data_IF_149298685912
#
_entry.id   IF_149298685912
#
_cell.length_a   1.000
_cell.length_b   1.000
_cell.length_c   1.000
_cell.angle_alpha   90.00
_cell.angle_beta   90.00
_cell.angle_gamma   90.00
#
_symmetry.space_group_name_H-M   'P 1'
#
loop_
_entity.id
_entity.type
_entity.pdbx_description
1 polymer ?
#
# COMPACT_ATOMS: atom_id res chain seq x y z
N UNK A 1 20.34 -1.40 5.07
CA UNK A 1 19.84 -2.62 5.76
C UNK A 1 18.53 -2.06 5.85
N UNK A 2 17.51 -1.43 4.92
CA UNK A 2 16.11 -1.39 5.24
C UNK A 2 14.98 -2.12 5.98
N UNK A 3 14.98 -1.93 7.14
CA UNK A 3 13.69 -2.66 7.96
C UNK A 3 12.81 -3.17 6.97
N UNK A 4 12.60 -4.26 7.02
CA UNK A 4 11.32 -5.04 6.15
C UNK A 4 10.11 -4.25 7.15
N UNK A 5 9.79 -3.50 7.24
CA UNK A 5 8.32 -3.44 8.21
C UNK A 5 7.15 -3.64 7.59
N UNK A 6 6.42 -4.99 7.69
CA UNK A 6 5.11 -4.95 7.26
C UNK A 6 4.04 -3.96 7.39
N UNK A 7 3.44 -3.50 6.52
CA UNK A 7 2.37 -2.43 6.76
C UNK A 7 0.97 -3.45 6.40
N UNK A 8 0.16 -2.82 7.33
CA UNK A 8 -1.13 -3.01 7.53
C UNK A 8 -1.91 -2.12 6.14
N UNK A 9 -3.37 -2.46 5.95
CA UNK A 9 -3.98 -1.22 5.40
C UNK A 9 -4.14 0.05 6.20
N UNK A 10 -3.90 0.39 7.42
CA UNK A 10 -3.69 1.21 8.21
C UNK A 10 -2.90 2.06 8.39
N UNK A 11 -1.84 1.52 8.06
CA UNK A 11 -0.20 2.09 7.47
C UNK A 11 -0.24 2.80 6.52
N UNK A 12 -0.45 1.98 5.53
CA UNK A 12 -0.68 2.68 4.06
C UNK A 12 -1.25 3.45 3.73
N UNK A 13 -2.27 3.85 4.59
CA UNK A 13 -3.63 4.68 4.44
C UNK A 13 -3.01 5.97 5.20
N UNK A 14 -2.20 6.02 6.41
CA UNK A 14 -1.76 7.14 7.02
C UNK A 14 -0.44 7.60 6.25
N UNK A 15 -0.12 6.69 5.37
CA UNK A 15 1.36 6.68 4.57
C UNK A 15 1.02 8.18 3.59
N UNK A 16 0.17 7.62 3.19
CA UNK A 16 -0.47 8.24 1.72
C UNK A 16 -1.92 9.36 2.06
N UNK A 17 -1.72 9.08 3.70
CA UNK A 17 -3.03 10.26 4.04
C UNK A 17 -3.76 9.96 2.84
N UNK A 18 -4.40 8.70 2.96
CA UNK A 18 -5.78 7.83 2.54
C UNK A 18 -6.62 7.68 3.24
N UNK A 19 -7.77 7.28 3.42
CA UNK A 19 -8.71 6.16 4.12
C UNK A 19 -8.13 4.65 3.67
N UNK A 20 -8.59 3.86 4.72
CA UNK A 20 -7.80 2.38 4.25
C UNK A 20 -9.27 2.07 3.81
N UNK A 21 -10.29 2.48 3.65
CA UNK A 21 -11.32 1.91 2.52
C UNK A 21 -10.76 2.35 0.87
N UNK A 22 -10.03 3.37 0.84
CA UNK A 22 -9.47 3.63 -0.35
C UNK A 22 -8.61 2.57 -0.81
N UNK A 23 -7.49 2.03 0.08
CA UNK A 23 -6.67 1.12 -0.03
C UNK A 23 -7.43 -0.54 -0.55
N UNK A 24 -8.59 -0.75 0.22
CA UNK A 24 -9.49 -1.52 -0.07
C UNK A 24 -10.28 -1.65 -1.44
N UNK A 25 -10.70 0.11 -1.47
CA UNK A 25 -11.40 -0.19 -3.51
C UNK A 25 -10.06 -0.55 -4.59
N UNK A 26 -9.03 0.33 -4.14
CA UNK A 26 -8.11 -0.09 -5.00
C UNK A 26 -6.87 -1.61 -4.96
N UNK A 27 -7.51 -2.69 -4.02
CA UNK A 27 -7.02 -4.06 -4.15
C UNK A 27 -8.33 -4.24 -4.86
N UNK A 28 -9.80 -4.10 -4.45
CA UNK A 28 -11.16 -4.70 -5.53
C UNK A 28 -10.75 -4.47 -7.21
N UNK A 29 -10.18 -3.10 -7.21
CA UNK A 29 -10.13 -2.92 -8.99
C UNK A 29 -8.47 -3.40 -9.36
N UNK A 30 -7.65 -4.01 -8.74
CA UNK A 30 -6.30 -4.52 -9.06
C UNK A 30 -5.47 -3.24 -9.36
N UNK A 31 -5.63 -1.90 -8.70
CA UNK A 31 -4.56 -0.86 -8.51
C UNK A 31 -3.62 -1.36 -7.76
N UNK A 32 -4.13 -1.80 -6.43
CA UNK A 32 -2.93 -1.88 -5.52
C UNK A 32 -1.81 -3.40 -5.81
N UNK A 33 -0.21 -3.49 -5.20
CA UNK A 33 0.01 -4.62 -5.61
C UNK A 33 -0.46 -5.45 -4.65
N UNK A 34 -0.22 -6.90 -5.01
CA UNK A 34 -0.58 -8.23 -4.03
C UNK A 34 0.32 -7.85 -2.81
N UNK A 35 -0.30 -8.75 -2.16
CA UNK A 35 -0.18 -8.68 -0.26
C UNK A 35 1.15 -9.31 -0.63
N UNK A 36 2.27 -9.17 -0.02
CA UNK A 36 3.41 -9.76 0.39
C UNK A 36 3.17 -10.64 1.43
N UNK A 37 2.57 -10.44 2.32
CA UNK A 37 2.52 -11.84 3.12
C UNK A 37 1.17 -11.45 3.84
N UNK A 38 0.42 -12.41 4.10
CA UNK A 38 -0.88 -12.47 4.76
C UNK A 38 -0.60 -13.45 6.12
N UNK A 39 -0.79 -12.46 6.95
CA UNK A 39 -0.66 -12.70 8.50
C UNK A 39 -2.27 -13.06 9.46
N UNK A 40 -2.36 -14.23 9.59
CA UNK A 40 -3.94 -14.33 10.50
C UNK A 40 -4.74 -13.72 9.69
N UNK A 41 -4.88 -14.08 8.56
CA UNK A 41 -5.72 -13.56 7.47
C UNK A 41 -5.75 -12.40 7.15
N UNK A 42 -5.21 -11.14 7.41
CA UNK A 42 -4.85 -10.43 6.92
C UNK A 42 -3.67 -10.04 6.05
N UNK A 43 -4.01 -9.42 5.27
CA UNK A 43 -2.81 -8.97 3.52
C UNK A 43 -2.14 -7.77 4.20
N UNK A 44 -0.74 -8.39 4.49
CA UNK A 44 0.56 -7.22 4.61
C UNK A 44 1.72 -6.76 3.51
N UNK A 45 1.86 -5.37 3.30
CA UNK A 45 2.96 -4.85 2.96
C UNK A 45 3.94 -4.47 2.78
N UNK A 46 4.95 -5.19 2.33
CA UNK A 46 6.47 -4.54 2.67
C UNK A 46 5.83 -2.95 2.34
N UNK A 47 7.13 -1.77 3.25
CA UNK A 47 6.95 -0.46 2.67
C UNK A 47 7.76 -0.38 1.60
N UNK A 48 8.72 -1.45 1.14
CA UNK A 48 9.58 -1.04 0.06
C UNK A 48 8.43 -1.16 -1.39
N UNK A 49 7.56 -2.14 -1.20
CA UNK A 49 6.28 -2.82 -2.30
C UNK A 49 5.51 -1.55 -2.33
N UNK A 50 4.80 -0.89 -1.63
CA UNK A 50 4.11 0.20 -1.47
C UNK A 50 4.62 1.64 -1.90
N UNK A 51 6.12 1.38 -1.46
CA UNK A 51 6.89 2.92 -2.00
C UNK A 51 7.56 2.69 -3.90
N UNK A 52 7.52 1.69 -4.57
CA UNK A 52 7.67 1.00 -5.45
C UNK A 52 6.38 1.42 -6.21
N UNK A 53 5.09 0.86 -5.98
CA UNK A 53 4.16 1.28 -6.40
C UNK A 53 3.75 2.85 -6.54
N UNK A 54 3.59 3.59 -4.92
CA UNK A 54 3.77 5.30 -5.12
C UNK A 54 4.43 6.00 -5.75
N UNK A 55 5.52 5.28 -6.53
CA UNK A 55 6.23 5.76 -6.94
C UNK A 55 6.29 5.77 -8.85
N UNK A 56 5.83 4.02 -8.69
CA UNK A 56 4.92 3.85 -10.14
C UNK A 56 3.86 4.35 -10.67
N UNK A 57 3.14 5.04 -9.80
CA UNK A 57 1.63 5.78 -9.62
C UNK A 57 2.25 6.83 -10.82
N UNK A 58 1.81 7.80 -11.79
CA UNK A 58 1.46 8.59 -12.70
C UNK A 58 1.21 9.61 -11.38
N UNK A 59 1.29 9.70 -10.48
CA UNK A 59 1.03 10.76 -9.52
C UNK A 59 0.29 12.17 -10.13
N UNK A 60 -0.95 12.08 -10.02
CA UNK A 60 -1.55 13.28 -10.26
C UNK A 60 -1.23 14.54 -9.63
N UNK A 61 -0.17 14.81 -9.32
CA UNK A 61 0.84 15.76 -9.31
C UNK A 61 0.96 16.95 -10.31
N UNK A 62 -0.30 17.09 -10.11
CA UNK A 62 -1.26 18.76 -10.57
C UNK A 62 -1.33 19.35 -10.08
N UNK A 63 -0.05 20.32 -9.85
CA UNK A 63 0.32 22.24 -10.01
C UNK A 63 -0.21 22.59 -8.46
#
# INVERSE_FOLDING_TARGET
MTGRTLWSYKDIAAHIRVQPDTIRSYRKHGLLPPPDDVQNGKPYWYVDTVLAWIASRPSNRGR
#
